data_IF_352916755597
#
_entry.id   IF_352916755597
#
_cell.length_a   1.000
_cell.length_b   1.000
_cell.length_c   1.000
_cell.angle_alpha   90.00
_cell.angle_beta   90.00
_cell.angle_gamma   90.00
#
_symmetry.space_group_name_H-M   'P 1'
#
loop_
_entity.id
_entity.type
_entity.pdbx_description
1 polymer ?
#
# COMPACT_ATOMS: atom_id res chain seq x y z
N UNK A 1 -13.04 -8.83 20.44
CA UNK A 1 -12.47 -8.51 19.49
C UNK A 1 -12.32 -6.94 19.03
N UNK A 2 -10.86 -6.54 18.94
CA UNK A 2 -11.34 -5.33 18.84
C UNK A 2 -10.64 -5.04 17.05
N UNK A 3 -12.14 -4.73 16.96
CA UNK A 3 -12.57 -4.11 15.36
C UNK A 3 -11.42 -2.75 15.05
N UNK A 4 -10.25 -3.27 14.38
CA UNK A 4 -9.62 -2.05 13.96
C UNK A 4 -10.46 -1.49 13.05
N UNK A 5 -10.68 -0.13 13.58
CA UNK A 5 -11.84 0.81 12.37
C UNK A 5 -10.28 1.48 11.64
N UNK A 6 -10.79 1.32 10.34
CA UNK A 6 -9.57 1.80 9.32
C UNK A 6 -10.57 2.87 9.40
N UNK A 7 -9.62 4.28 9.30
CA UNK A 7 -10.15 5.88 8.70
C UNK A 7 -10.21 5.05 7.30
N UNK A 8 -10.70 5.28 6.96
CA UNK A 8 -10.64 6.03 5.19
C UNK A 8 -10.08 6.86 4.68
N UNK A 9 -9.02 6.50 3.95
CA UNK A 9 -7.68 7.76 3.65
C UNK A 9 -8.83 9.07 2.62
N UNK A 10 -8.60 10.00 3.20
CA UNK A 10 -9.15 10.93 2.77
C UNK A 10 -8.77 12.05 1.61
N UNK A 11 -7.79 11.53 1.30
CA UNK A 11 -6.88 12.21 0.49
C UNK A 11 -7.57 11.18 -1.11
N UNK A 12 -7.47 9.77 -1.10
CA UNK A 12 -8.22 9.24 -1.95
C UNK A 12 -8.58 9.53 -3.02
N UNK A 13 -9.72 10.43 -2.04
CA UNK A 13 -11.00 10.88 -3.14
C UNK A 13 -10.32 11.99 -4.21
N UNK A 14 -9.73 12.71 -3.65
CA UNK A 14 -9.59 14.20 -4.33
C UNK A 14 -7.95 14.83 -5.00
N UNK A 15 -7.20 13.93 -4.24
CA UNK A 15 -5.57 14.42 -5.80
C UNK A 15 -5.24 12.82 -6.25
N UNK A 16 -5.86 11.71 -5.92
CA UNK A 16 -5.39 10.80 -6.53
C UNK A 16 -6.10 10.92 -8.11
N UNK A 17 -5.22 10.76 -8.89
CA UNK A 17 -5.68 10.23 -10.74
C UNK A 17 -6.23 9.01 -10.68
N UNK A 18 -7.45 9.06 -10.75
CA UNK A 18 -8.68 7.95 -10.29
C UNK A 18 -8.30 7.08 -11.70
N UNK A 19 -7.36 6.99 -12.45
CA UNK A 19 -7.47 6.04 -13.63
C UNK A 19 -6.03 6.29 -13.54
N UNK A 20 -5.38 4.95 -13.72
CA UNK A 20 -3.66 4.55 -13.48
C UNK A 20 -3.17 4.83 -12.42
N UNK A 21 -3.42 5.23 -11.56
CA UNK A 21 -2.86 5.20 -10.32
C UNK A 21 -2.49 4.20 -9.37
N UNK A 22 -2.87 3.20 -9.57
CA UNK A 22 -2.81 1.99 -8.90
C UNK A 22 -2.04 0.90 -9.67
N UNK A 23 -1.17 0.22 -8.99
CA UNK A 23 -0.44 -0.84 -10.02
C UNK A 23 -0.97 -1.64 -9.29
N UNK A 24 -1.45 -3.54 -9.98
CA UNK A 24 -1.59 -4.42 -8.74
C UNK A 24 -0.54 -5.19 -9.69
N UNK A 25 -0.06 -6.19 -8.80
CA UNK A 25 1.15 -7.22 -9.34
C UNK A 25 1.08 -8.51 -8.27
N UNK A 26 1.63 -9.77 -9.42
CA UNK A 26 1.29 -10.98 -8.18
C UNK A 26 2.74 -11.33 -8.20
N UNK A 27 3.11 -11.36 -6.36
CA UNK A 27 4.45 -11.54 -6.13
C UNK A 27 4.22 -12.66 -5.41
N UNK A 28 5.31 -13.89 -5.68
CA UNK A 28 5.26 -15.28 -4.84
C UNK A 28 3.32 -15.48 -4.55
N UNK A 29 2.25 -15.58 -5.50
CA UNK A 29 1.33 -15.85 -5.30
C UNK A 29 0.61 -15.12 -4.76
N UNK A 30 0.68 -13.66 -4.04
CA UNK A 30 0.53 -12.89 -3.09
C UNK A 30 -0.14 -11.46 -4.41
N UNK A 31 -1.10 -10.96 -4.10
CA UNK A 31 -1.53 -9.72 -4.63
C UNK A 31 -0.93 -8.58 -4.13
N UNK A 32 -0.19 -7.38 -4.68
CA UNK A 32 0.66 -6.85 -4.26
C UNK A 32 -0.19 -5.53 -5.07
N UNK A 33 -0.25 -4.04 -4.23
CA UNK A 33 -0.79 -3.25 -4.80
C UNK A 33 0.07 -1.95 -4.62
N UNK A 34 0.39 -1.42 -5.42
CA UNK A 34 1.67 -0.14 -5.60
C UNK A 34 0.58 0.65 -6.23
N UNK A 35 1.61 2.08 -5.65
CA UNK A 35 1.55 3.31 -6.69
C UNK A 35 1.95 2.87 -8.25
N UNK A 36 0.92 3.34 -8.89
CA UNK A 36 1.39 3.23 -10.88
C UNK A 36 2.88 3.36 -11.13
N UNK A 37 3.99 3.18 -12.11
CA UNK A 37 4.68 3.95 -12.73
C UNK A 37 4.79 5.56 -12.78
N UNK A 38 3.56 6.15 -13.62
CA UNK A 38 3.58 7.36 -13.65
C UNK A 38 3.22 8.06 -12.23
N UNK A 39 2.53 7.70 -11.63
CA UNK A 39 2.85 8.05 -10.06
C UNK A 39 4.17 8.53 -9.18
N UNK A 40 4.24 6.88 -9.70
CA UNK A 40 6.22 6.99 -9.14
C UNK A 40 7.14 8.07 -8.92
N UNK A 41 6.53 8.03 -10.23
CA UNK A 41 7.54 9.24 -11.10
C UNK A 41 7.04 10.65 -11.00
N UNK A 42 6.07 10.95 -10.61
CA UNK A 42 5.46 12.43 -10.13
C UNK A 42 6.00 12.56 -8.98
N UNK A 43 5.85 10.96 -7.82
CA UNK A 43 6.23 11.36 -6.32
C UNK A 43 7.67 11.80 -6.46
N UNK A 44 9.15 10.70 -7.40
CA UNK A 44 10.33 11.62 -7.47
C UNK A 44 10.50 12.58 -8.29
N UNK A 45 9.91 13.19 -8.94
CA UNK A 45 10.03 14.28 -9.43
C UNK A 45 9.47 16.16 -8.46
N UNK A 46 8.65 15.11 -7.55
CA UNK A 46 8.30 16.10 -6.71
C UNK A 46 9.53 16.56 -5.28
N UNK A 47 10.10 14.95 -4.83
CA UNK A 47 10.91 14.76 -4.44
C UNK A 47 12.22 15.72 -4.19
N UNK A 48 12.79 15.02 -5.57
CA UNK A 48 13.86 16.13 -6.43
C UNK A 48 13.85 17.58 -6.12
N UNK A 49 12.22 18.10 -6.63
CA UNK A 49 11.93 19.11 -6.95
C UNK A 49 12.18 20.05 -5.43
N UNK A 50 11.83 19.32 -4.04
CA UNK A 50 11.80 19.99 -2.99
C UNK A 50 13.80 19.98 -2.81
N UNK A 51 14.00 18.99 -2.99
CA UNK A 51 15.67 19.44 -2.71
C UNK A 51 16.70 20.67 -3.15
N UNK A 52 15.82 20.74 -4.13
CA UNK A 52 16.53 22.08 -5.41
C UNK A 52 15.74 22.92 -5.14
N UNK A 53 14.50 23.16 -4.58
CA UNK A 53 13.84 24.84 -4.50
C UNK A 53 12.70 24.31 -3.82
N UNK A 54 11.49 25.41 -3.61
CA UNK A 54 10.64 25.11 -2.43
C UNK A 54 9.72 25.08 -3.26
N UNK A 55 8.41 23.81 -2.97
CA UNK A 55 7.79 23.15 -3.37
C UNK A 55 6.79 24.48 -3.43
N UNK A 56 5.51 24.55 -4.28
CA UNK A 56 4.33 25.19 -4.04
C UNK A 56 3.41 24.56 -3.41
N UNK A 57 2.42 25.07 -2.51
CA UNK A 57 1.76 25.02 -1.46
C UNK A 57 0.93 23.23 -1.55
N UNK A 58 0.37 23.88 -3.59
CA UNK A 58 -0.22 22.79 -4.36
C UNK A 58 0.82 21.18 -4.30
N UNK A 59 2.08 21.76 -4.61
CA UNK A 59 2.75 20.36 -4.77
C UNK A 59 3.34 19.76 -3.39
N UNK A 60 3.06 20.52 -2.26
CA UNK A 60 3.56 20.10 -0.87
C UNK A 60 2.42 19.13 -0.73
N UNK A 61 1.12 19.93 -0.41
CA UNK A 61 -0.23 19.03 -0.50
C UNK A 61 -0.26 17.94 -1.47
N UNK A 62 0.23 17.62 -2.64
CA UNK A 62 0.06 16.39 -3.49
C UNK A 62 1.02 15.82 -3.00
N UNK A 63 2.51 16.04 -2.73
CA UNK A 63 3.21 14.90 -1.87
C UNK A 63 2.68 14.15 -0.71
N UNK A 64 2.13 15.47 0.65
CA UNK A 64 1.45 14.93 1.65
C UNK A 64 0.06 13.83 1.14
N UNK A 65 -0.27 14.04 0.54
CA UNK A 65 -1.40 13.31 -0.17
C UNK A 65 -0.88 11.50 -0.67
N UNK A 66 0.63 11.54 -1.70
CA UNK A 66 0.99 10.63 -1.52
C UNK A 66 1.73 9.68 -0.40
N UNK A 67 1.87 10.39 0.56
CA UNK A 67 2.52 9.74 1.58
C UNK A 67 1.07 8.73 2.59
N UNK A 68 -0.20 9.71 2.25
CA UNK A 68 -0.95 9.08 3.26
C UNK A 68 -1.65 7.85 2.09
N UNK A 69 -1.75 7.58 1.15
CA UNK A 69 -1.41 6.84 -0.05
C UNK A 69 -0.94 5.58 0.26
N UNK A 70 0.42 5.76 0.50
CA UNK A 70 1.40 4.59 0.64
C UNK A 70 1.40 3.98 1.70
N UNK A 71 0.92 4.51 3.07
CA UNK A 71 0.33 4.19 4.23
C UNK A 71 -0.62 2.96 4.24
N UNK A 72 -1.70 4.09 3.70
CA UNK A 72 -2.78 2.64 3.09
C UNK A 72 -2.82 1.71 2.18
N UNK A 73 -1.49 1.93 1.06
CA UNK A 73 -1.38 0.35 0.48
C UNK A 73 -0.04 -0.69 1.02
N UNK A 74 0.62 0.08 2.06
CA UNK A 74 0.77 -0.78 2.66
C UNK A 74 0.33 -1.24 3.78
N UNK A 75 -0.81 -0.94 4.44
CA UNK A 75 -1.85 -1.72 5.33
C UNK A 75 -2.51 -2.65 4.25
N UNK A 76 -2.72 -2.34 3.44
CA UNK A 76 -3.69 -3.09 2.15
C UNK A 76 -3.04 -4.33 2.06
N UNK A 77 -1.51 -4.48 1.75
CA UNK A 77 -0.64 -5.28 1.65
C UNK A 77 -0.21 -5.89 2.57
N UNK A 78 0.10 -5.44 4.19
CA UNK A 78 -0.32 -6.62 5.10
C UNK A 78 -1.17 -7.25 5.45
N UNK A 79 -2.46 -6.31 4.84
CA UNK A 79 -3.70 -7.68 5.41
C UNK A 79 -3.72 -8.44 4.30
N UNK A 80 -3.61 -8.68 3.32
CA UNK A 80 -3.64 -9.30 2.02
C UNK A 80 -2.83 -10.54 2.54
N UNK A 81 -1.15 -10.22 2.70
CA UNK A 81 -0.21 -11.28 3.03
C UNK A 81 -0.42 -12.10 4.45
N UNK A 82 -1.09 -11.11 5.65
CA UNK A 82 -1.54 -11.76 6.88
C UNK A 82 -3.01 -12.78 6.42
N UNK A 83 -4.16 -12.42 5.79
CA UNK A 83 -4.57 -13.10 5.91
C UNK A 83 -4.32 -14.57 4.61
N UNK A 84 -3.65 -14.18 3.65
CA UNK A 84 -2.75 -15.52 3.05
C UNK A 84 -1.99 -16.78 3.96
N UNK A 85 -1.32 -15.76 5.00
CA UNK A 85 -0.44 -16.85 6.10
C UNK A 85 -1.47 -17.15 6.77
N UNK A 86 -2.75 -16.74 7.25
CA UNK A 86 -3.37 -17.09 8.09
C UNK A 86 -4.56 -18.89 7.13
N UNK A 87 -4.70 -18.86 5.99
CA UNK A 87 -5.03 -19.56 4.96
C UNK A 87 -4.32 -20.80 4.53
N UNK A 88 -2.96 -20.46 4.73
CA UNK A 88 -1.54 -21.24 4.35
C UNK A 88 -1.53 -21.77 5.42
N UNK A 89 -1.33 -21.11 6.77
CA UNK A 89 -1.57 -22.44 7.96
C UNK A 89 -2.78 -23.23 8.01
N UNK A 90 -3.92 -22.75 7.85
CA UNK A 90 -4.60 -24.04 8.07
C UNK A 90 -5.04 -25.20 7.45
N UNK A 91 -4.11 -24.91 6.22
CA UNK A 91 -3.75 -26.11 5.10
C UNK A 91 -3.09 -27.10 5.27
N UNK A 92 -1.80 -26.62 6.17
CA UNK A 92 -1.14 -27.84 6.71
C UNK A 92 -1.20 -28.82 8.19
N UNK A 93 -1.52 -29.45 8.17
CA UNK A 93 -2.07 -30.43 9.14
C UNK A 93 -0.74 -30.58 10.52
N UNK A 94 -0.94 -30.44 10.95
CA UNK A 94 -0.05 -30.57 12.50
C UNK A 94 0.07 -32.35 12.13
N UNK A 95 0.89 -32.77 11.45
CA UNK A 95 1.62 -34.06 11.75
C UNK A 95 2.76 -34.12 13.11
N UNK A 96 1.50 -34.27 13.93
CA UNK A 96 1.69 -34.70 15.19
C UNK A 96 2.12 -36.26 15.63
N UNK A 97 3.11 -36.07 14.78
CA UNK A 97 4.35 -37.34 15.33
C UNK A 97 4.02 -37.98 16.76
N UNK A 98 2.94 -38.58 16.50
CA UNK A 98 3.48 -39.64 18.02
C UNK A 98 3.98 -41.12 18.16
N UNK A 99 5.39 -40.56 18.16
CA UNK A 99 5.81 -41.96 18.43
C UNK A 99 6.21 -41.97 20.16
N UNK A 100 5.40 -43.19 20.25
CA UNK A 100 6.18 -44.49 21.57
C UNK A 100 4.86 -45.01 21.62
#
# INVERSE_FOLDING_TARGET
MSASIITPPSALTQNLPLDGAISIELQDGIMIFRASHHLQQRIENLINKQQETLLTEIEAQELDSYAEIDDYLSFVNRMIRNNFILEANLKTPLAIEHGA
#
